data_IF_074127845218
#
_entry.id   IF_074127845218
#
_cell.length_a   1.000
_cell.length_b   1.000
_cell.length_c   1.000
_cell.angle_alpha   90.00
_cell.angle_beta   90.00
_cell.angle_gamma   90.00
#
_symmetry.space_group_name_H-M   'P 1'
#
loop_
_entity.id
_entity.type
_entity.pdbx_description
1 polymer ?
#
# COMPACT_ATOMS: atom_id res chain seq x y z
N UNK A 1 -0.67 -0.71 -20.08
CA UNK A 1 -2.52 -1.12 -20.35
C UNK A 1 -3.15 0.33 -20.68
N UNK A 2 -2.87 0.96 -20.26
CA UNK A 2 -3.36 2.31 -20.15
C UNK A 2 -3.85 3.07 -21.45
N UNK A 3 -3.62 2.73 -22.68
CA UNK A 3 -3.71 3.38 -24.08
C UNK A 3 -4.55 1.60 -24.89
N UNK A 4 -4.76 0.77 -24.62
CA UNK A 4 -4.99 -0.26 -24.96
C UNK A 4 -6.69 -0.36 -24.39
N UNK A 5 -7.68 -0.79 -26.11
CA UNK A 5 -9.24 -0.91 -25.43
C UNK A 5 -9.36 -2.32 -25.56
N UNK A 6 -10.22 -2.68 -24.96
CA UNK A 6 -11.13 -3.98 -24.36
C UNK A 6 -11.35 -4.71 -26.19
N UNK A 7 -11.14 -4.06 -26.89
CA UNK A 7 -11.03 -4.75 -28.52
C UNK A 7 -9.92 -5.21 -28.67
N UNK A 8 -8.47 -4.63 -28.61
CA UNK A 8 -7.48 -4.77 -28.83
C UNK A 8 -7.17 -6.06 -27.83
N UNK A 9 -7.17 -5.82 -26.32
CA UNK A 9 -7.10 -6.93 -25.68
C UNK A 9 -7.94 -8.54 -26.02
N UNK A 10 -9.06 -8.22 -26.05
CA UNK A 10 -9.50 -9.64 -26.77
C UNK A 10 -9.69 -9.67 -28.41
N UNK A 11 -8.58 -9.23 -29.32
CA UNK A 11 -8.42 -9.37 -30.49
C UNK A 11 -8.28 -10.74 -30.97
N UNK A 12 -8.54 -11.22 -31.72
CA UNK A 12 -8.55 -12.98 -31.83
C UNK A 12 -7.02 -13.48 -32.57
N UNK A 13 -6.48 -11.89 -33.53
CA UNK A 13 -4.89 -12.47 -34.26
C UNK A 13 -4.35 -11.50 -33.40
N UNK A 14 -4.10 -10.34 -32.68
CA UNK A 14 -3.39 -9.54 -31.95
C UNK A 14 -3.21 -9.40 -30.54
N UNK A 15 -5.03 -10.17 -29.94
CA UNK A 15 -5.05 -9.90 -28.32
C UNK A 15 -4.23 -11.19 -27.64
N UNK A 16 -3.86 -11.12 -26.59
CA UNK A 16 -3.48 -12.06 -25.65
C UNK A 16 -4.30 -12.95 -25.51
N UNK A 17 -4.29 -14.09 -25.58
CA UNK A 17 -4.88 -15.54 -25.54
C UNK A 17 -5.87 -15.93 -24.18
N UNK A 18 -5.02 -15.25 -22.52
CA UNK A 18 -5.46 -15.40 -21.93
C UNK A 18 -6.82 -14.82 -21.62
N UNK A 19 -7.24 -13.30 -22.22
CA UNK A 19 -8.12 -12.31 -21.95
C UNK A 19 -9.07 -13.56 -22.15
N UNK A 20 -8.98 -14.14 -23.82
CA UNK A 20 -10.40 -14.52 -24.24
C UNK A 20 -10.78 -16.32 -23.66
N UNK A 21 -9.55 -17.03 -22.93
CA UNK A 21 -9.92 -17.96 -22.58
C UNK A 21 -10.43 -17.69 -20.88
N UNK A 22 -10.18 -16.75 -20.41
CA UNK A 22 -10.92 -16.68 -18.99
C UNK A 22 -12.34 -16.20 -19.21
N UNK A 23 -12.41 -15.16 -20.30
CA UNK A 23 -14.28 -15.00 -20.26
C UNK A 23 -14.01 -14.19 -21.59
N UNK A 24 -15.52 -13.86 -22.72
CA UNK A 24 -15.93 -13.20 -23.82
C UNK A 24 -15.94 -11.83 -23.50
N UNK A 25 -15.41 -11.06 -24.52
CA UNK A 25 -15.26 -9.76 -24.25
C UNK A 25 -16.13 -9.03 -23.67
N UNK A 26 -17.61 -9.36 -24.39
CA UNK A 26 -19.05 -8.70 -24.15
C UNK A 26 -19.31 -8.90 -22.58
N UNK A 27 -18.82 -9.91 -22.31
CA UNK A 27 -19.15 -10.15 -20.59
C UNK A 27 -18.19 -9.88 -19.81
N UNK A 28 -16.98 -9.14 -20.15
CA UNK A 28 -15.79 -8.47 -19.25
C UNK A 28 -16.32 -6.99 -19.52
N UNK A 29 -16.91 -6.30 -20.53
CA UNK A 29 -17.41 -5.43 -20.32
C UNK A 29 -18.99 -5.25 -19.62
N UNK A 30 -19.42 -6.42 -19.80
CA UNK A 30 -20.81 -6.04 -18.88
C UNK A 30 -20.42 -5.93 -17.80
N UNK A 31 -19.37 -7.15 -17.07
CA UNK A 31 -19.36 -6.93 -15.79
C UNK A 31 -18.44 -5.56 -15.00
N UNK A 32 -17.64 -4.54 -15.97
CA UNK A 32 -17.11 -4.00 -15.79
C UNK A 32 -18.02 -2.73 -15.69
N UNK A 33 -18.81 -2.38 -16.39
CA UNK A 33 -19.87 -1.66 -16.02
C UNK A 33 -21.14 -1.66 -15.29
N UNK A 34 -21.29 -3.30 -14.64
CA UNK A 34 -22.10 -3.48 -13.35
C UNK A 34 -21.16 -3.51 -12.12
N UNK A 35 -20.22 -3.88 -11.92
CA UNK A 35 -20.02 -3.79 -10.71
C UNK A 35 -20.09 -2.65 -9.55
N UNK A 36 -20.16 -3.06 -8.46
CA UNK A 36 -20.33 -2.04 -7.51
C UNK A 36 -20.18 -2.40 -6.06
N UNK A 37 -19.61 -2.14 -5.04
CA UNK A 37 -19.28 -2.21 -3.92
C UNK A 37 -19.65 -1.50 -2.13
N UNK A 38 -21.20 -1.68 -2.69
CA UNK A 38 -22.03 -1.10 -1.44
C UNK A 38 -23.44 -1.85 -2.15
N UNK A 39 -24.20 -1.77 -1.02
CA UNK A 39 -26.10 -1.79 -1.38
C UNK A 39 -26.46 -0.21 -1.91
N UNK A 40 -27.05 -0.61 -3.23
CA UNK A 40 -27.86 0.51 -3.61
C UNK A 40 -29.17 0.77 -2.29
N UNK A 41 -29.96 0.34 -1.60
CA UNK A 41 -31.01 0.19 -0.94
C UNK A 41 -30.40 1.39 0.01
N UNK A 42 -29.01 0.98 0.81
CA UNK A 42 -28.69 1.81 2.37
C UNK A 42 -27.55 3.17 1.26
N UNK A 43 -27.42 3.63 -0.03
CA UNK A 43 -26.53 4.23 -0.56
C UNK A 43 -27.07 5.26 -0.12
N UNK A 44 -28.06 5.88 -0.65
CA UNK A 44 -28.50 7.38 -0.71
C UNK A 44 -28.23 8.30 1.13
N UNK A 45 -28.92 7.66 2.43
CA UNK A 45 -28.11 7.33 3.87
C UNK A 45 -26.89 7.15 4.06
N UNK A 46 -26.21 6.51 3.83
CA UNK A 46 -24.66 6.53 3.75
C UNK A 46 -24.02 7.92 3.21
N UNK A 47 -24.18 8.29 2.18
CA UNK A 47 -23.75 8.90 0.90
C UNK A 47 -23.76 10.28 2.08
N UNK A 48 -24.78 10.56 2.99
CA UNK A 48 -24.60 11.70 3.26
C UNK A 48 -24.24 12.18 4.66
N UNK A 49 -23.82 10.93 5.33
CA UNK A 49 -22.61 10.90 6.39
C UNK A 49 -21.02 10.83 6.00
N UNK A 50 -21.09 10.00 4.83
CA UNK A 50 -20.05 9.52 4.13
C UNK A 50 -19.51 9.53 2.73
N UNK A 51 -18.88 10.39 2.21
CA UNK A 51 -18.81 10.72 0.82
C UNK A 51 -17.59 9.48 0.23
N UNK A 52 -17.29 8.78 0.69
CA UNK A 52 -16.62 7.69 0.48
C UNK A 52 -17.81 6.17 0.27
N UNK A 53 -18.73 6.35 0.73
CA UNK A 53 -19.48 4.99 0.67
C UNK A 53 -20.05 4.42 0.04
N UNK A 54 -19.95 4.78 -1.23
CA UNK A 54 -20.00 3.32 -2.25
C UNK A 54 -18.50 2.08 -2.49
N UNK A 55 -17.54 2.74 -1.71
CA UNK A 55 -16.44 1.67 -1.46
C UNK A 55 -15.89 1.45 -0.51
N UNK A 56 -16.70 1.96 1.09
CA UNK A 56 -16.11 2.78 1.98
C UNK A 56 -15.63 1.31 2.81
N UNK A 57 -16.80 -0.19 2.57
CA UNK A 57 -16.58 -1.45 3.24
C UNK A 57 -15.36 -2.05 2.54
N UNK A 58 -15.25 -2.01 1.35
CA UNK A 58 -14.27 -3.09 0.78
C UNK A 58 -12.10 -2.35 0.57
N UNK A 59 -12.65 -0.84 1.12
CA UNK A 59 -11.42 -0.10 1.64
C UNK A 59 -11.03 -0.05 2.86
N UNK A 60 -11.91 -0.12 3.56
CA UNK A 60 -11.26 -0.58 5.08
C UNK A 60 -11.24 -1.89 6.00
N UNK A 61 -11.84 -3.01 4.94
CA UNK A 61 -11.54 -4.84 4.46
C UNK A 61 -10.31 -4.73 4.67
N UNK A 62 -9.68 -3.93 3.15
CA UNK A 62 -8.17 -3.91 2.46
C UNK A 62 -7.55 -3.61 3.46
N UNK A 63 -7.67 -1.90 3.80
CA UNK A 63 -6.31 -1.40 4.85
C UNK A 63 -6.41 -2.51 6.35
N UNK A 64 -7.49 -2.91 6.74
CA UNK A 64 -7.36 -3.44 7.86
C UNK A 64 -6.91 -4.82 7.82
N UNK A 65 -6.93 -5.35 6.89
CA UNK A 65 -6.28 -7.10 6.41
C UNK A 65 -4.69 -6.54 6.44
N UNK A 66 -4.20 -5.44 5.62
CA UNK A 66 -2.59 -5.44 5.53
C UNK A 66 -2.31 -5.00 6.90
N UNK A 67 -3.42 -4.21 8.00
CA UNK A 67 -2.61 -3.93 8.99
C UNK A 67 -2.33 -5.30 9.39
N UNK A 68 -3.19 -6.46 9.85
CA UNK A 68 -3.29 -7.67 10.13
C UNK A 68 -2.53 -8.66 10.15
N UNK A 69 -1.85 -8.33 8.74
CA UNK A 69 -0.89 -9.55 8.37
C UNK A 69 0.11 -8.87 7.96
N UNK A 70 0.95 -8.11 8.32
CA UNK A 70 2.68 -7.80 8.13
C UNK A 70 2.81 -6.58 9.92
N UNK A 71 3.80 -6.76 10.45
CA UNK A 71 4.43 -6.07 11.12
C UNK A 71 5.69 -5.19 10.67
N UNK A 72 5.30 -3.52 10.97
CA UNK A 72 6.56 -2.45 10.06
C UNK A 72 7.77 -3.15 10.66
N UNK A 73 8.45 -2.68 9.68
CA UNK A 73 10.52 -2.29 10.35
C UNK A 73 10.59 -1.27 11.17
N UNK A 74 11.60 -1.32 11.31
CA UNK A 74 12.01 0.35 12.32
C UNK A 74 11.65 1.58 11.78
N UNK A 75 11.09 1.21 10.41
CA UNK A 75 11.35 2.90 9.90
C UNK A 75 10.32 2.82 8.67
N UNK A 76 9.40 3.75 8.82
CA UNK A 76 8.20 4.47 7.69
C UNK A 76 7.91 5.21 7.57
N UNK A 77 7.39 5.63 6.36
CA UNK A 77 6.69 6.88 5.71
C UNK A 77 5.55 6.82 5.66
N UNK A 78 5.15 8.36 5.82
CA UNK A 78 4.04 9.01 5.74
C UNK A 78 3.80 10.03 4.76
N UNK A 79 3.11 10.01 3.57
CA UNK A 79 3.10 10.70 2.03
C UNK A 79 1.85 10.69 1.60
N UNK A 80 1.30 10.94 0.28
CA UNK A 80 0.66 10.89 -0.19
C UNK A 80 0.61 10.44 -1.41
N UNK A 81 -0.54 9.43 -1.74
CA UNK A 81 -0.63 8.93 -3.11
C UNK A 81 -1.85 9.36 -3.71
N UNK A 82 -1.68 9.69 -5.22
CA UNK A 82 -2.39 10.62 -6.17
C UNK A 82 -3.08 9.46 -7.11
N UNK A 83 -4.53 8.53 -7.20
CA UNK A 83 -5.18 7.49 -7.59
C UNK A 83 -5.44 8.65 -8.93
N UNK A 84 -4.75 8.70 -10.23
CA UNK A 84 -5.10 9.45 -11.49
C UNK A 84 -6.63 9.64 -12.05
N UNK A 85 -7.92 10.59 -11.77
CA UNK A 85 -9.20 10.96 -12.10
C UNK A 85 -9.60 12.20 -12.72
N UNK A 86 -9.28 12.12 -14.02
CA UNK A 86 -10.71 13.19 -14.13
C UNK A 86 -12.17 13.62 -14.14
N UNK A 87 -12.57 12.40 -14.11
CA UNK A 87 -14.37 11.95 -13.89
C UNK A 87 -14.66 13.26 -12.55
N UNK A 88 -16.22 12.97 -12.32
CA UNK A 88 -16.89 13.48 -11.50
C UNK A 88 -16.47 12.66 -9.97
N UNK A 89 -16.38 13.75 -9.14
CA UNK A 89 -15.82 12.95 -7.46
C UNK A 89 -15.77 13.89 -6.96
N UNK A 90 -16.57 14.33 -5.78
CA UNK A 90 -16.62 15.15 -5.10
C UNK A 90 -15.60 15.75 -3.95
N UNK A 91 -14.38 14.76 -4.18
CA UNK A 91 -13.05 15.07 -3.33
C UNK A 91 -12.16 14.76 -4.47
N UNK A 92 -12.48 15.19 -5.86
CA UNK A 92 -11.06 14.93 -6.53
C UNK A 92 -10.38 16.39 -6.03
N UNK A 93 -8.74 16.05 -6.42
CA UNK A 93 -7.61 17.14 -5.94
C UNK A 93 -7.10 17.45 -7.50
N UNK A 94 -6.86 18.78 -6.93
CA UNK A 94 -5.45 18.96 -8.31
C UNK A 94 -4.03 19.11 -7.32
N UNK A 95 -2.78 18.48 -7.93
CA UNK A 95 -1.42 18.92 -7.65
C UNK A 95 -1.02 19.13 -8.39
N UNK A 96 -0.85 19.84 -8.33
CA UNK A 96 0.35 20.58 -9.55
C UNK A 96 2.02 19.75 -9.86
N UNK A 97 2.48 19.23 -8.60
CA UNK A 97 3.45 18.80 -9.11
C UNK A 97 3.63 17.11 -9.74
N UNK A 98 2.50 16.70 -9.26
CA UNK A 98 2.58 15.10 -9.85
C UNK A 98 2.07 14.93 -11.16
N UNK A 99 2.42 14.06 -11.83
CA UNK A 99 2.30 13.60 -12.99
C UNK A 99 0.45 13.89 -13.59
N UNK A 100 0.04 12.75 -13.30
CA UNK A 100 -1.28 13.17 -13.04
C UNK A 100 -2.00 14.33 -12.28
N UNK A 101 -1.78 15.18 -12.57
CA UNK A 101 -2.34 16.36 -11.69
C UNK A 101 -3.79 16.39 -11.26
N UNK A 102 -4.62 15.81 -11.66
CA UNK A 102 -6.27 15.21 -11.17
C UNK A 102 -6.60 14.03 -10.67
N UNK A 103 -6.89 14.00 -9.34
CA UNK A 103 -7.00 12.64 -9.07
C UNK A 103 -7.63 12.31 -7.25
N UNK A 104 -7.67 11.57 -6.91
CA UNK A 104 -8.07 10.68 -6.06
C UNK A 104 -6.92 11.14 -4.80
N UNK A 105 -6.38 11.76 -3.88
CA UNK A 105 -5.56 11.99 -2.53
C UNK A 105 -6.15 10.69 -1.74
N UNK A 106 -5.09 9.76 -1.38
CA UNK A 106 -4.92 8.80 -0.62
C UNK A 106 -3.50 9.22 0.30
N UNK A 107 -4.22 9.38 1.48
CA UNK A 107 -2.85 9.12 2.60
C UNK A 107 -2.66 7.73 3.07
N UNK A 108 -1.00 7.74 3.14
CA UNK A 108 -0.48 6.44 3.62
C UNK A 108 0.42 6.54 4.52
N UNK A 109 0.69 5.39 5.04
CA UNK A 109 2.21 4.89 5.86
C UNK A 109 2.52 3.74 4.77
N UNK A 110 3.75 3.80 4.59
CA UNK A 110 4.27 2.83 4.35
C UNK A 110 5.76 2.64 4.81
N UNK A 111 5.56 1.36 4.78
CA UNK A 111 7.00 0.81 5.45
C UNK A 111 8.40 0.87 4.71
N UNK A 112 9.35 2.05 4.96
CA UNK A 112 10.86 1.72 4.07
C UNK A 112 11.47 1.16 3.90
N UNK A 113 11.70 -0.15 4.42
CA UNK A 113 12.49 -1.52 4.16
C UNK A 113 11.91 -2.20 2.71
N UNK A 114 10.54 -2.88 2.72
CA UNK A 114 9.60 -3.62 2.06
C UNK A 114 8.46 -3.10 1.45
N UNK A 115 8.54 -1.47 1.36
CA UNK A 115 7.58 -0.56 0.44
C UNK A 115 5.92 -1.43 0.80
N UNK A 116 5.89 -2.28 1.68
CA UNK A 116 4.20 -2.67 2.43
C UNK A 116 3.68 -1.26 2.34
N UNK A 117 2.18 -1.47 1.95
CA UNK A 117 1.33 -0.52 2.44
C UNK A 117 0.90 -0.79 4.12
N UNK A 118 0.87 -0.26 4.95
CA UNK A 118 0.63 -0.19 6.42
C UNK A 118 -0.68 0.13 6.83
N UNK A 119 -0.70 1.54 6.61
CA UNK A 119 -2.15 1.94 6.56
C UNK A 119 -2.34 2.83 5.19
N UNK A 120 -3.97 3.69 4.90
CA UNK A 120 -4.21 4.34 4.16
C UNK A 120 -5.55 4.78 4.49
N UNK A 121 -5.89 6.09 3.94
CA UNK A 121 -6.69 6.79 4.12
C UNK A 121 -7.40 7.49 2.79
N UNK A 122 -8.60 7.55 2.68
CA UNK A 122 -8.89 7.89 1.24
C UNK A 122 -9.04 9.88 1.67
N UNK A 123 -8.50 11.20 1.07
CA UNK A 123 -8.87 12.78 1.22
C UNK A 123 -10.12 12.99 1.18
N UNK A 124 -10.90 13.02 2.19
CA UNK A 124 -12.67 13.47 1.22
C UNK A 124 -12.69 14.89 1.32
N UNK A 125 -11.83 16.00 1.55
CA UNK A 125 -11.63 17.18 1.54
C UNK A 125 -12.48 17.73 3.03
N UNK A 126 -13.27 19.38 3.07
CA UNK A 126 -13.79 19.55 4.26
C UNK A 126 -14.27 19.16 5.02
N UNK A 127 -14.32 18.89 6.35
CA UNK A 127 -15.10 18.16 7.44
C UNK A 127 -14.39 16.23 7.55
N UNK A 128 -13.30 16.31 6.90
CA UNK A 128 -12.68 14.78 7.22
C UNK A 128 -11.81 14.48 8.61
N UNK A 129 -12.15 15.43 9.54
CA UNK A 129 -10.86 15.92 10.58
C UNK A 129 -12.16 15.89 11.55
N UNK A 130 -11.46 15.53 12.98
CA UNK A 130 -12.40 16.31 14.11
C UNK A 130 -11.85 17.73 14.64
N UNK A 131 -12.99 18.12 14.79
CA UNK A 131 -13.06 19.69 15.18
C UNK A 131 -11.82 19.96 16.10
N UNK A 132 -11.31 21.24 15.98
CA UNK A 132 -10.27 21.71 16.52
C UNK A 132 -8.67 21.01 16.04
N UNK A 133 -8.91 20.28 15.61
CA UNK A 133 -7.38 19.60 15.10
C UNK A 133 -7.39 19.83 13.64
N UNK A 134 -5.88 20.07 13.34
CA UNK A 134 -5.59 20.07 12.32
C UNK A 134 -5.25 19.49 11.03
N UNK A 135 -5.84 19.43 9.88
CA UNK A 135 -5.18 18.35 9.03
C UNK A 135 -3.86 17.76 8.91
N UNK A 136 -3.02 18.52 9.08
CA UNK A 136 -1.60 17.73 9.17
C UNK A 136 -1.25 16.69 10.09
N UNK A 137 -1.77 17.14 11.75
CA UNK A 137 -1.92 16.56 12.94
C UNK A 137 -2.52 14.91 12.81
N UNK A 138 -3.89 15.30 12.47
CA UNK A 138 -5.06 14.40 12.36
C UNK A 138 -4.32 12.97 11.55
N UNK A 139 -4.19 13.55 10.27
CA UNK A 139 -3.38 12.20 9.38
C UNK A 139 -2.49 11.91 9.66
N UNK A 140 -1.47 12.40 10.50
CA UNK A 140 0.15 12.36 11.05
C UNK A 140 -0.26 10.99 12.04
N UNK A 141 -1.41 11.48 12.96
CA UNK A 141 -1.34 10.53 14.23
C UNK A 141 -2.65 9.18 13.46
N UNK A 142 -3.36 9.79 12.91
CA UNK A 142 -4.25 8.58 11.98
C UNK A 142 -3.76 7.66 11.25
N UNK A 143 -2.49 8.32 10.64
CA UNK A 143 -1.70 6.85 9.66
C UNK A 143 -0.64 6.34 10.23
N UNK A 144 -0.03 6.80 11.30
CA UNK A 144 0.52 5.80 12.13
C UNK A 144 0.54 5.21 13.63
N UNK A 145 -0.73 5.02 13.20
CA UNK A 145 -1.46 4.21 14.30
C UNK A 145 -0.98 2.72 14.31
N UNK A 146 -0.62 2.21 13.25
CA UNK A 146 -0.09 0.29 12.99
C UNK A 146 1.02 0.57 14.05
N UNK A 147 1.56 1.90 14.61
CA UNK A 147 3.36 2.06 14.99
C UNK A 147 3.03 2.28 16.55
N UNK A 148 1.77 2.85 16.80
CA UNK A 148 1.45 3.62 18.61
C UNK A 148 2.01 2.47 19.07
N UNK A 149 2.77 2.95 20.99
CA UNK A 149 3.42 2.07 21.62
C UNK A 149 4.49 1.61 20.86
N UNK A 150 5.22 1.09 19.60
CA UNK A 150 6.19 0.35 19.73
C UNK A 150 7.79 1.35 19.24
N UNK A 151 7.53 2.51 19.50
CA UNK A 151 9.07 3.77 19.44
C UNK A 151 9.71 3.41 18.22
N UNK A 152 8.79 2.98 16.89
CA UNK A 152 9.02 2.77 15.56
C UNK A 152 9.32 4.82 15.20
N UNK A 153 10.04 4.80 14.10
CA UNK A 153 10.54 6.31 13.36
C UNK A 153 9.38 6.06 12.20
N UNK A 154 8.53 7.60 11.88
CA UNK A 154 7.82 7.59 10.90
C UNK A 154 8.59 9.10 10.24
N UNK A 155 8.82 9.06 8.72
CA UNK A 155 9.79 10.02 7.85
C UNK A 155 8.43 10.67 7.41
N UNK A 156 8.30 11.93 8.01
CA UNK A 156 7.43 12.54 6.63
C UNK A 156 7.80 13.84 5.45
N UNK A 157 6.93 14.14 4.94
CA UNK A 157 7.06 15.51 4.34
C UNK A 157 6.56 16.46 4.63
N UNK A 158 6.61 17.90 4.85
CA UNK A 158 6.30 19.32 4.78
C UNK A 158 5.42 19.36 5.08
N UNK A 159 4.27 19.04 4.84
CA UNK A 159 2.74 19.16 4.90
C UNK A 159 2.48 18.06 5.99
N UNK A 160 2.80 17.81 6.54
CA UNK A 160 2.50 16.45 7.87
C UNK A 160 3.47 17.14 9.08
N UNK A 161 4.43 17.61 9.02
CA UNK A 161 5.30 18.39 9.54
C UNK A 161 5.60 19.16 10.57
N UNK A 162 5.18 19.47 11.86
CA UNK A 162 5.05 20.38 12.77
C UNK A 162 5.38 20.31 14.24
N UNK A 163 5.95 21.31 15.08
CA UNK A 163 6.55 20.82 16.70
C UNK A 163 5.34 20.50 17.06
N UNK A 164 4.32 20.19 16.69
CA UNK A 164 2.97 20.10 17.83
C UNK A 164 2.91 18.71 17.46
N UNK A 165 2.80 18.21 16.34
CA UNK A 165 2.69 17.29 15.67
C UNK A 165 3.68 16.22 16.43
N UNK A 166 4.89 16.67 16.13
CA UNK A 166 5.88 16.04 16.45
C UNK A 166 6.27 15.43 18.00
N UNK A 167 5.65 16.19 18.86
CA UNK A 167 5.28 16.30 20.52
C UNK A 167 4.39 15.40 20.56
N UNK A 168 2.97 15.59 19.78
CA UNK A 168 1.99 14.79 19.91
C UNK A 168 2.87 12.77 19.24
N UNK A 169 3.28 12.76 18.32
CA UNK A 169 3.62 11.47 18.19
C UNK A 169 4.30 10.86 19.14
N UNK A 170 5.25 11.60 19.86
CA UNK A 170 6.50 11.12 20.62
C UNK A 170 5.75 10.94 22.16
N UNK A 171 5.19 11.60 22.76
CA UNK A 171 4.55 11.76 23.84
C UNK A 171 3.11 11.11 24.60
N UNK A 172 2.25 11.13 23.16
CA UNK A 172 0.89 10.27 23.53
C UNK A 172 1.10 8.92 22.57
N UNK A 173 1.70 8.78 21.54
CA UNK A 173 1.71 7.54 21.19
C UNK A 173 3.09 7.16 20.83
N UNK A 174 4.17 7.22 21.62
CA UNK A 174 5.49 6.79 21.52
C UNK A 174 6.19 6.09 20.18
N UNK A 175 5.69 6.84 19.36
CA UNK A 175 6.54 7.31 17.28
C UNK A 175 7.13 8.24 17.65
N UNK A 176 8.78 8.37 16.64
CA UNK A 176 9.26 9.09 16.40
C UNK A 176 9.24 9.58 15.42
N UNK A 177 9.32 10.94 15.04
CA UNK A 177 9.37 11.71 13.42
C UNK A 177 10.74 12.06 13.11
N UNK A 178 11.22 12.29 11.96
CA UNK A 178 11.75 12.88 11.00
C UNK A 178 11.25 13.62 9.78
N UNK A 179 11.43 14.72 9.61
CA UNK A 179 10.59 15.31 8.48
C UNK A 179 11.21 16.31 8.14
N UNK A 180 10.67 17.06 7.15
CA UNK A 180 11.19 18.58 6.25
C UNK A 180 10.21 19.53 7.26
N UNK A 181 10.71 20.30 7.84
CA UNK A 181 9.53 21.51 8.44
C UNK A 181 9.80 23.23 7.31
N UNK A 182 8.31 23.29 7.17
CA UNK A 182 8.71 24.56 6.07
C UNK A 182 9.04 25.83 7.30
N UNK A 183 9.86 26.67 6.31
CA UNK A 183 10.54 27.74 6.90
C UNK A 183 9.68 28.96 7.69
N UNK A 184 8.55 29.20 7.03
CA UNK A 184 7.43 30.49 7.63
C UNK A 184 6.90 29.88 9.05
N UNK A 185 7.30 28.73 9.33
CA UNK A 185 6.94 28.33 10.90
C UNK A 185 6.99 29.34 12.14
N UNK A 186 6.46 30.07 12.69
CA UNK A 186 6.90 31.01 13.49
C UNK A 186 7.69 30.91 14.44
N UNK A 187 7.85 28.97 15.21
CA UNK A 187 8.33 28.93 16.19
C UNK A 187 9.83 28.33 15.81
N UNK A 188 10.45 28.78 14.49
CA UNK A 188 11.61 28.93 14.19
C UNK A 188 12.66 30.08 14.18
N UNK A 189 13.32 30.14 15.18
CA UNK A 189 14.28 31.35 15.09
C UNK A 189 15.06 31.93 13.62
N UNK A 190 14.77 33.11 13.71
CA UNK A 190 15.15 33.74 12.42
C UNK A 190 16.66 33.35 11.71
N UNK A 191 17.58 33.23 12.38
CA UNK A 191 19.05 32.76 12.73
C UNK A 191 18.79 31.43 11.80
N UNK A 192 17.93 30.59 11.79
CA UNK A 192 18.19 29.28 11.60
C UNK A 192 17.16 29.65 9.79
N UNK A 193 17.27 30.36 9.08
CA UNK A 193 16.20 30.61 8.30
C UNK A 193 17.16 31.82 7.54
N UNK A 194 17.92 32.55 7.84
CA UNK A 194 19.27 33.61 7.40
C UNK A 194 20.00 32.82 6.60
N UNK A 195 20.21 33.22 5.18
CA UNK A 195 21.05 32.48 4.01
C UNK A 195 22.93 33.91 3.94
N UNK A 196 22.75 34.67 4.58
CA UNK A 196 23.36 35.69 4.66
C UNK A 196 24.55 35.42 5.67
N UNK A 197 26.09 35.19 4.85
CA UNK A 197 26.91 35.04 6.10
C UNK A 197 27.32 33.58 6.29
N UNK A 198 26.45 32.35 5.96
CA UNK A 198 26.29 31.25 6.29
C UNK A 198 27.53 30.34 5.22
N UNK A 199 28.10 29.70 5.92
CA UNK A 199 29.39 28.78 5.09
C UNK A 199 28.18 27.89 4.20
N UNK A 200 29.03 27.74 3.26
CA UNK A 200 28.45 25.93 2.28
C UNK A 200 28.92 25.00 2.81
N UNK A 201 27.38 23.61 3.17
CA UNK A 201 28.17 22.92 3.83
C UNK A 201 28.29 23.03 5.32
N UNK A 202 27.53 23.79 5.99
CA UNK A 202 27.31 24.35 7.24
C UNK A 202 26.08 23.66 7.70
N UNK A 203 25.75 23.20 9.25
CA UNK A 203 24.77 22.74 9.36
C UNK A 203 24.47 23.91 10.82
N UNK A 204 23.56 23.94 11.60
CA UNK A 204 23.07 24.51 12.36
C UNK A 204 21.45 23.58 13.11
N UNK A 205 22.21 23.77 14.52
CA UNK A 205 21.42 22.69 15.35
C UNK A 205 21.00 22.98 16.38
N UNK A 206 19.01 23.22 17.29
CA UNK A 206 18.34 23.90 17.98
C UNK A 206 17.68 22.64 18.66
N UNK A 207 17.75 22.43 20.07
CA UNK A 207 17.44 21.30 20.79
C UNK A 207 16.65 22.28 21.67
N UNK A 208 15.19 21.43 21.94
CA UNK A 208 14.02 21.49 22.86
C UNK A 208 13.15 20.57 23.24
N UNK A 209 13.80 19.84 24.57
CA UNK A 209 13.58 18.42 25.34
C UNK A 209 13.97 17.64 24.36
N UNK A 210 13.12 17.29 23.82
CA UNK A 210 13.23 15.43 22.85
C UNK A 210 13.42 16.05 21.21
N UNK A 211 13.11 17.64 20.50
CA UNK A 211 13.17 18.13 20.03
C UNK A 211 14.31 18.56 19.43
N UNK A 212 14.86 17.73 17.79
CA UNK A 212 16.01 18.56 17.56
C UNK A 212 16.00 19.14 16.13
N UNK A 213 16.07 20.32 16.28
CA UNK A 213 15.67 21.35 14.79
C UNK A 213 16.77 21.69 13.89
N UNK A 214 17.25 21.12 12.54
CA UNK A 214 18.26 21.22 11.88
C UNK A 214 18.20 22.72 10.47
N UNK A 215 19.36 23.12 10.62
CA UNK A 215 18.83 23.88 9.22
C UNK A 215 20.68 23.85 8.67
N UNK A 216 19.92 23.18 7.51
CA UNK A 216 21.59 22.38 6.85
C UNK A 216 21.67 23.29 5.13
N UNK A 217 22.85 24.13 4.94
CA UNK A 217 23.30 24.68 3.97
C UNK A 217 23.97 23.57 2.92
N UNK A 218 23.40 22.93 1.60
CA UNK A 218 23.89 22.49 1.14
C UNK A 218 25.14 22.66 0.03
N UNK A 219 26.11 21.78 -0.56
CA UNK A 219 27.29 22.36 -1.14
C UNK A 219 26.75 23.06 -2.43
N UNK A 220 25.90 22.14 -3.03
CA UNK A 220 25.61 22.46 -4.56
C UNK A 220 24.40 23.26 -5.05
N UNK A 221 23.70 23.78 -3.92
CA UNK A 221 22.75 24.51 -4.07
C UNK A 221 22.86 25.94 -3.87
N UNK A 222 22.54 26.95 -5.13
CA UNK A 222 22.58 28.52 -4.77
C UNK A 222 21.37 28.41 -3.77
N UNK A 223 21.51 29.28 -2.59
CA UNK A 223 20.76 29.77 -2.05
C UNK A 223 19.58 29.32 -1.09
N UNK A 224 19.82 28.09 -0.81
CA UNK A 224 18.91 27.24 -0.08
C UNK A 224 19.25 26.39 1.30
N UNK A 225 18.57 26.67 1.63
CA UNK A 225 18.23 25.82 3.76
C UNK A 225 17.85 25.22 3.53
N UNK A 226 18.04 23.80 3.75
CA UNK A 226 17.13 22.50 3.86
C UNK A 226 16.66 22.62 5.63
N UNK A 227 15.54 22.62 6.03
CA UNK A 227 15.29 22.34 7.47
C UNK A 227 14.63 21.01 7.87
N UNK A 228 14.82 20.27 9.03
CA UNK A 228 14.46 19.04 9.22
C UNK A 228 14.71 19.13 10.95
N UNK A 229 13.38 18.47 11.25
CA UNK A 229 12.78 18.77 12.70
C UNK A 229 12.34 16.69 13.11
N UNK A 230 13.17 16.23 14.17
CA UNK A 230 13.23 15.53 14.49
C UNK A 230 12.90 15.10 15.68
N UNK A 231 12.17 14.01 16.52
CA UNK A 231 12.22 13.15 17.82
C UNK A 231 13.31 12.28 18.40
N UNK A 232 13.74 11.86 16.56
CA UNK A 232 14.89 10.67 17.23
C UNK A 232 16.23 10.60 17.64
N UNK A 233 16.48 11.93 16.85
CA UNK A 233 18.30 12.35 16.55
C UNK A 233 18.03 13.22 18.25
N UNK A 234 18.78 13.20 18.96
CA UNK A 234 19.37 13.96 19.90
C UNK A 234 20.70 14.44 20.30
N UNK A 235 21.31 14.21 18.89
CA UNK A 235 22.81 15.29 19.12
C UNK A 235 22.76 15.65 17.43
N UNK A 236 23.83 16.76 17.06
CA UNK A 236 23.89 16.87 15.98
C UNK A 236 25.55 16.95 15.45
N UNK A 237 25.04 15.25 14.98
CA UNK A 237 26.12 14.40 14.30
C UNK A 237 26.04 14.68 13.06
N UNK A 238 27.16 14.25 12.55
CA UNK A 238 28.41 14.56 11.11
C UNK A 238 28.63 13.57 10.44
N UNK A 239 28.70 13.09 9.48
CA UNK A 239 29.89 12.16 8.77
C UNK A 239 30.64 12.66 8.40
N UNK A 240 31.98 11.84 8.96
CA UNK A 240 33.56 12.38 8.84
C UNK A 240 33.65 12.35 7.30
N UNK A 241 33.26 12.18 6.56
CA UNK A 241 33.71 11.66 5.29
C UNK A 241 33.13 13.33 4.03
N UNK A 242 32.11 13.58 4.64
CA UNK A 242 30.95 14.69 3.50
C UNK A 242 30.62 16.19 4.46
N UNK A 243 31.10 15.69 5.76
CA UNK A 243 30.22 16.79 6.35
C UNK A 243 28.59 17.13 6.53
N UNK A 244 27.93 15.71 5.89
CA UNK A 244 26.94 16.00 5.87
C UNK A 244 26.01 15.29 7.20
N UNK A 245 25.34 16.26 7.72
CA UNK A 245 24.31 15.99 9.17
C UNK A 245 23.58 14.54 8.83
N UNK A 246 23.98 13.77 10.02
CA UNK A 246 23.37 12.33 9.95
C UNK A 246 21.75 12.31 9.73
N UNK A 247 21.09 13.39 10.29
CA UNK A 247 19.57 13.42 10.12
C UNK A 247 18.93 13.89 8.55
N UNK A 248 20.23 14.56 8.01
CA UNK A 248 20.26 14.53 6.33
C UNK A 248 20.29 13.61 5.88
N UNK A 249 21.20 12.85 5.86
CA UNK A 249 21.39 11.10 5.65
C UNK A 249 20.24 10.29 5.39
N UNK A 250 19.50 9.75 7.47
CA UNK A 250 18.84 9.08 8.05
C UNK A 250 17.40 9.89 7.16
N UNK A 251 17.06 10.91 6.65
CA UNK A 251 15.74 11.38 5.96
C UNK A 251 15.83 10.87 4.53
N UNK A 252 16.82 10.92 3.73
CA UNK A 252 16.86 10.49 2.45
C UNK A 252 17.12 9.72 2.13
N UNK A 253 16.87 8.51 3.34
CA UNK A 253 17.32 6.56 3.01
C UNK A 253 16.17 5.95 3.69
N UNK A 254 15.07 6.96 4.16
CA UNK A 254 13.36 6.87 4.87
C UNK A 254 13.08 7.00 3.99
N UNK A 255 12.81 8.57 3.55
CA UNK A 255 12.25 9.55 3.03
C UNK A 255 10.60 9.14 2.27
N UNK A 256 11.61 7.32 1.30
CA UNK A 256 11.26 6.78 -0.11
C UNK A 256 9.67 6.16 -0.22
N UNK A 257 9.18 6.06 0.68
CA UNK A 257 8.73 4.55 1.37
C UNK A 257 7.50 4.18 0.25
N UNK A 258 6.91 5.86 0.59
CA UNK A 258 5.47 6.16 -0.12
C UNK A 258 5.97 6.37 -1.70
N UNK A 259 6.77 6.97 -1.92
CA UNK A 259 7.10 7.07 -3.55
C UNK A 259 7.42 6.18 -4.41
N UNK A 260 8.13 4.96 -3.86
CA UNK A 260 8.44 3.86 -4.27
C UNK A 260 7.52 2.84 -4.27
N UNK A 261 6.43 3.01 -3.51
CA UNK A 261 5.51 2.11 -3.63
C UNK A 261 4.43 2.54 -4.84
N UNK A 262 4.29 3.93 -4.53
CA UNK A 262 3.74 4.63 -5.90
C UNK A 262 4.12 4.17 -7.60
N UNK A 263 5.57 4.09 -7.48
CA UNK A 263 6.60 3.72 -8.70
C UNK A 263 6.28 1.69 -8.87
N UNK A 264 6.03 1.54 -8.18
CA UNK A 264 5.63 0.00 -8.03
C UNK A 264 4.29 -0.56 -8.83
N UNK A 265 3.15 0.66 -7.93
CA UNK A 265 1.96 1.06 -8.61
C UNK A 265 1.79 0.84 -10.07
N UNK A 266 2.87 2.21 -10.94
CA UNK A 266 2.88 2.41 -11.76
C UNK A 266 3.29 1.38 -12.78
N UNK A 267 3.95 0.63 -12.25
CA UNK A 267 4.96 -0.25 -13.29
C UNK A 267 3.94 -1.75 -13.64
N UNK A 268 3.00 -1.77 -12.90
CA UNK A 268 2.45 -2.97 -13.14
C UNK A 268 0.54 -2.60 -13.11
N UNK A 269 0.33 -1.78 -13.63
CA UNK A 269 -1.08 -0.87 -12.88
C UNK A 269 -2.17 -1.61 -13.88
N UNK A 270 -3.46 -2.00 -13.00
CA UNK A 270 -4.47 -2.75 -13.24
C UNK A 270 -5.22 -1.64 -13.82
N UNK A 271 -5.35 -0.43 -13.53
CA UNK A 271 -6.03 1.01 -13.88
C UNK A 271 -6.16 0.76 -15.24
N UNK A 272 -8.07 1.28 -15.62
CA UNK A 272 -8.50 1.26 -16.59
C UNK A 272 -8.77 2.90 -16.60
N UNK A 273 -9.24 3.20 -18.00
CA UNK A 273 -10.54 4.28 -17.93
C UNK A 273 -11.59 4.30 -17.50
N UNK A 274 -12.22 5.00 -16.65
CA UNK A 274 -13.69 4.88 -16.35
C UNK A 274 -14.32 6.60 -15.39
N UNK A 275 -15.44 6.17 -16.18
CA UNK A 275 -16.53 7.46 -15.27
C UNK A 275 -16.72 7.36 -13.66
N UNK A 276 -16.35 6.43 -13.56
CA UNK A 276 -16.99 5.69 -11.89
C UNK A 276 -15.93 6.13 -10.75
N UNK A 277 -15.83 6.84 -10.12
CA UNK A 277 -14.19 7.09 -9.06
C UNK A 277 -13.90 5.94 -8.43
N UNK A 278 -15.30 5.58 -8.24
CA UNK A 278 -15.44 3.84 -7.19
C UNK A 278 -14.35 2.91 -7.45
N UNK A 279 -14.52 2.73 -8.89
CA UNK A 279 -14.00 1.44 -9.58
C UNK A 279 -12.22 2.76 -9.61
N UNK A 280 -12.17 3.72 -9.72
CA UNK A 280 -10.28 3.92 -9.58
C UNK A 280 -10.19 3.98 -8.35
N UNK A 281 -10.43 3.73 -7.47
CA UNK A 281 -10.11 3.18 -6.25
C UNK A 281 -9.89 1.62 -6.00
N UNK A 282 -10.91 1.21 -6.57
CA UNK A 282 -10.41 -0.49 -6.11
C UNK A 282 -9.66 -0.80 -7.25
N UNK A 283 -9.24 -0.32 -8.73
CA UNK A 283 -7.64 -0.55 -9.35
C UNK A 283 -6.86 -0.13 -8.10
N UNK A 284 -6.94 0.89 -7.44
CA UNK A 284 -5.37 1.47 -6.84
C UNK A 284 -6.08 0.12 -5.53
N UNK A 285 -6.27 0.02 -5.15
CA UNK A 285 -6.81 -1.37 -4.10
C UNK A 285 -6.40 -2.66 -4.63
N UNK A 286 -6.29 -2.92 -5.78
CA UNK A 286 -5.94 -3.95 -6.57
C UNK A 286 -4.33 -3.77 -7.05
N UNK A 287 -3.83 -2.65 -7.06
CA UNK A 287 -2.28 -2.67 -7.13
C UNK A 287 -1.86 -2.28 -5.71
N UNK A 288 -2.47 -2.02 -4.65
CA UNK A 288 -1.88 -2.25 -3.34
C UNK A 288 -1.86 -3.70 -3.29
N UNK A 289 -2.67 -4.52 -3.26
CA UNK A 289 -2.76 -5.97 -2.84
C UNK A 289 -1.73 -6.41 -3.25
N UNK A 290 -1.33 -6.52 -4.63
CA UNK A 290 -0.25 -6.98 -5.96
C UNK A 290 1.05 -6.68 -4.85
N UNK A 291 1.14 -5.25 -4.53
CA UNK A 291 2.19 -5.04 -4.15
C UNK A 291 2.65 -5.77 -2.66
N UNK A 292 1.38 -5.63 -1.75
CA UNK A 292 1.66 -6.27 -0.37
C UNK A 292 1.96 -8.05 -0.39
N UNK A 293 1.46 -8.01 -1.51
CA UNK A 293 1.33 -9.69 -1.41
C UNK A 293 2.92 -10.48 -1.76
N UNK A 294 3.03 -9.38 -2.63
CA UNK A 294 4.64 -9.72 -3.30
C UNK A 294 5.54 -9.29 -1.75
N UNK A 295 5.57 -8.42 -1.16
CA UNK A 295 6.24 -8.07 0.15
C UNK A 295 6.06 -9.09 0.99
N UNK A 296 5.01 -9.94 1.19
CA UNK A 296 4.88 -10.80 2.08
C UNK A 296 5.73 -11.77 1.12
N UNK A 297 5.88 -12.18 0.14
CA UNK A 297 6.54 -13.52 -0.89
C UNK A 297 7.84 -13.43 -0.26
N UNK A 298 8.06 -11.87 -0.66
CA UNK A 298 9.72 -11.77 -0.59
C UNK A 298 10.46 -11.95 0.58
N UNK A 299 9.54 -11.63 1.87
CA UNK A 299 10.00 -11.75 3.19
C UNK A 299 10.33 -13.63 3.48
N UNK A 300 9.09 -13.93 3.01
CA UNK A 300 9.25 -15.56 3.26
C UNK A 300 10.07 -16.28 2.85
N UNK A 301 10.38 -16.08 1.52
CA UNK A 301 11.42 -16.83 0.66
C UNK A 301 12.85 -16.56 0.92
N UNK A 302 13.16 -14.93 1.74
CA UNK A 302 14.18 -14.89 2.59
C UNK A 302 14.38 -15.63 3.35
N UNK A 303 13.15 -15.66 4.61
CA UNK A 303 13.41 -16.51 5.41
C UNK A 303 13.35 -17.72 5.33
N UNK A 304 13.38 -18.55 4.42
CA UNK A 304 13.54 -19.74 4.32
C UNK A 304 14.60 -19.87 2.88
N UNK A 305 15.75 -18.90 2.92
CA UNK A 305 16.54 -18.68 1.53
C UNK A 305 16.50 -19.47 0.59
N UNK A 306 15.11 -19.46 -0.34
CA UNK A 306 14.57 -19.73 -1.67
C UNK A 306 14.70 -18.85 -2.52
N UNK A 307 14.54 -19.05 -3.72
CA UNK A 307 14.15 -17.57 -4.90
C UNK A 307 13.63 -17.56 -4.43
N UNK A 308 13.66 -15.97 -4.70
CA UNK A 308 12.49 -15.12 -4.96
C UNK A 308 12.15 -13.92 -6.41
N UNK A 309 11.17 -14.53 -6.60
CA UNK A 309 10.00 -14.39 -7.88
C UNK A 309 9.98 -13.10 -8.27
N UNK A 310 10.82 -12.43 -9.17
CA UNK A 310 10.50 -11.09 -9.93
C UNK A 310 9.16 -10.99 -9.84
N UNK A 311 8.94 -9.17 -9.87
CA UNK A 311 7.49 -9.52 -9.28
C UNK A 311 6.47 -9.41 -11.02
N UNK A 312 7.01 -9.58 -12.16
CA UNK A 312 6.19 -10.29 -13.01
C UNK A 312 6.10 -11.43 -13.73
N UNK A 313 7.03 -12.41 -12.90
CA UNK A 313 6.52 -14.12 -12.30
C UNK A 313 5.32 -14.14 -11.59
N UNK A 314 5.73 -13.17 -10.16
CA UNK A 314 4.68 -13.53 -8.86
C UNK A 314 3.57 -12.98 -9.63
N UNK A 315 3.05 -12.14 -9.94
CA UNK A 315 2.18 -11.42 -10.64
C UNK A 315 1.29 -12.37 -12.20
N UNK A 316 2.36 -13.49 -12.81
CA UNK A 316 2.11 -14.54 -13.47
C UNK A 316 1.14 -15.73 -12.75
N UNK A 317 2.13 -15.97 -11.73
CA UNK A 317 1.29 -16.83 -11.06
C UNK A 317 0.51 -16.86 -10.29
N UNK A 318 0.00 -15.36 -9.76
CA UNK A 318 -1.38 -15.06 -8.96
C UNK A 318 -2.51 -15.39 -9.86
N UNK A 319 -2.18 -14.80 -11.24
CA UNK A 319 -3.00 -14.93 -12.65
C UNK A 319 -3.32 -16.11 -12.80
N UNK A 320 -2.25 -17.23 -12.76
CA UNK A 320 -2.50 -18.79 -12.64
C UNK A 320 -3.58 -19.09 -11.50
N UNK A 321 -3.31 -19.16 -10.56
CA UNK A 321 -4.29 -19.27 -9.37
C UNK A 321 -5.62 -19.57 -9.96
N UNK A 322 -6.06 -18.37 -10.18
CA UNK A 322 -7.53 -18.04 -10.74
C UNK A 322 -7.85 -18.87 -11.50
N UNK A 323 -7.06 -19.42 -12.25
CA UNK A 323 -7.58 -20.58 -13.27
C UNK A 323 -7.87 -22.08 -12.70
N UNK A 324 -7.75 -22.10 -11.35
CA UNK A 324 -8.88 -23.43 -10.70
C UNK A 324 -9.52 -23.44 -10.39
N UNK A 325 -10.73 -24.28 -10.54
CA UNK A 325 -11.94 -24.33 -9.77
C UNK A 325 -11.56 -23.89 -8.38
N UNK A 326 -12.86 -23.47 -7.71
CA UNK A 326 -12.82 -23.45 -6.09
C UNK A 326 -12.64 -24.73 -5.38
N UNK A 327 -12.82 -25.90 -5.84
CA UNK A 327 -12.44 -26.84 -5.45
C UNK A 327 -11.12 -27.12 -5.63
N UNK A 328 -9.90 -26.94 -6.49
CA UNK A 328 -8.67 -26.60 -6.60
C UNK A 328 -8.20 -25.81 -5.67
N UNK A 329 -8.19 -24.77 -5.20
CA UNK A 329 -7.90 -24.46 -4.13
C UNK A 329 -7.85 -24.50 -2.87
N UNK A 330 -8.35 -25.71 -2.70
CA UNK A 330 -8.19 -26.99 -1.46
C UNK A 330 -7.33 -27.48 -1.64
N UNK A 331 -7.23 -28.16 -3.16
CA UNK A 331 -6.06 -29.26 -3.56
C UNK A 331 -4.47 -28.41 -3.95
N UNK A 332 -4.52 -27.01 -3.45
CA UNK A 332 -3.22 -26.34 -3.00
C UNK A 332 -2.98 -26.35 -1.73
N UNK A 333 -4.20 -26.47 -0.59
CA UNK A 333 -3.97 -26.91 0.53
C UNK A 333 -3.32 -27.88 0.75
N UNK A 334 -3.80 -28.89 0.02
CA UNK A 334 -2.80 -30.32 -0.05
C UNK A 334 -1.87 -30.66 -0.80
N UNK A 335 -1.44 -29.89 -1.94
CA UNK A 335 -0.20 -29.36 -2.07
C UNK A 335 0.94 -29.29 -1.54
N UNK A 336 1.07 -28.33 -0.74
CA UNK A 336 1.61 -27.27 0.00
C UNK A 336 1.82 -28.58 1.15
N UNK A 337 0.63 -29.12 1.49
CA UNK A 337 0.89 -30.20 2.51
C UNK A 337 1.96 -31.35 2.21
N UNK A 338 2.13 -32.04 1.05
CA UNK A 338 2.35 -32.91 0.09
C UNK A 338 3.63 -32.81 -0.76
N UNK A 339 4.34 -31.39 -0.69
CA UNK A 339 5.69 -31.99 -1.25
C UNK A 339 6.45 -32.74 -1.30
N UNK A 340 5.92 -34.44 -1.28
CA UNK A 340 6.57 -35.31 -0.60
C UNK A 340 7.38 -36.13 -1.49
N UNK A 341 7.94 -35.25 -2.71
CA UNK A 341 8.04 -35.84 -4.04
C UNK A 341 9.91 -34.78 -4.29
N UNK A 342 9.89 -34.14 -3.30
CA UNK A 342 11.37 -33.69 -2.86
C UNK A 342 12.03 -34.53 -1.52
N UNK A 343 10.85 -35.88 -0.85
CA UNK A 343 11.06 -36.42 0.53
C UNK A 343 11.50 -37.48 -0.14
N UNK A 344 11.43 -38.18 -1.87
CA UNK A 344 11.49 -39.60 -1.85
C UNK A 344 12.78 -39.31 -2.44
N UNK A 345 13.19 -38.48 -3.66
CA UNK A 345 14.52 -38.10 -3.84
C UNK A 345 15.72 -37.85 -3.14
N UNK A 346 15.31 -37.15 -1.78
CA UNK A 346 15.60 -37.02 -0.75
C UNK A 346 15.97 -38.35 -0.17
N UNK A 347 15.45 -38.93 0.56
CA UNK A 347 15.04 -40.38 0.77
C UNK A 347 16.07 -41.67 -0.35
N UNK A 348 15.86 -41.65 -1.36
CA UNK A 348 17.14 -41.96 -2.17
C UNK A 348 18.35 -41.65 -2.24
N UNK A 349 18.82 -40.12 -2.10
CA UNK A 349 19.88 -39.57 -1.75
C UNK A 349 20.40 -39.87 -0.03
N UNK A 350 19.57 -40.03 0.94
CA UNK A 350 19.88 -39.87 2.68
C UNK A 350 19.96 -41.39 2.81
N UNK A 351 19.79 -42.69 2.11
CA UNK A 351 20.32 -43.77 2.62
C UNK A 351 21.71 -43.96 2.66
N UNK A 352 22.55 -43.16 2.16
CA UNK A 352 24.01 -42.95 2.42
C UNK A 352 24.41 -42.39 3.61
N UNK A 353 23.32 -41.85 5.07
CA UNK A 353 24.13 -41.02 5.63
C UNK A 353 23.08 -41.27 7.02
N UNK A 354 22.71 -42.00 7.50
CA UNK A 354 21.95 -42.06 8.87
C UNK A 354 22.59 -43.08 9.82
N UNK A 355 23.85 -42.08 10.03
CA UNK A 355 24.03 -42.53 11.55
C UNK A 355 25.00 -40.87 11.94
N UNK A 356 23.98 -39.77 12.81
CA UNK A 356 24.46 -39.25 14.09
C UNK A 356 23.23 -37.78 14.02
N UNK A 357 22.73 -37.53 14.78
CA UNK A 357 21.93 -36.39 15.73
C UNK A 357 20.82 -36.97 15.76
N UNK A 358 19.87 -37.50 16.13
CA UNK A 358 18.05 -37.07 16.95
C UNK A 358 19.13 -36.16 18.08
N UNK A 359 18.40 -35.07 18.03
CA UNK A 359 18.28 -34.32 19.48
C UNK A 359 18.01 -32.88 19.40
N UNK A 360 17.89 -32.36 18.69
CA UNK A 360 17.14 -30.64 18.26
C UNK A 360 15.77 -30.20 17.84
N UNK A 361 14.81 -31.38 18.07
CA UNK A 361 13.51 -31.43 17.16
C UNK A 361 12.71 -30.82 18.01
N UNK A 362 12.59 -30.83 19.35
CA UNK A 362 10.88 -30.49 20.09
C UNK A 362 10.53 -28.83 20.40
N UNK A 363 11.54 -28.05 19.34
CA UNK A 363 10.81 -26.33 20.08
C UNK A 363 10.43 -26.04 18.88
N UNK A 364 10.80 -26.38 17.29
CA UNK A 364 10.48 -25.92 15.87
C UNK A 364 8.81 -26.24 16.02
N UNK A 365 8.17 -27.36 16.41
CA UNK A 365 7.09 -27.63 16.05
C UNK A 365 6.02 -26.45 16.31
N UNK A 366 6.21 -26.07 17.72
CA UNK A 366 5.05 -24.85 17.74
C UNK A 366 4.68 -23.46 16.85
N UNK A 367 5.52 -23.28 16.84
CA UNK A 367 6.23 -22.51 16.19
C UNK A 367 5.43 -22.58 14.05
N UNK A 368 5.70 -23.63 13.85
CA UNK A 368 4.93 -23.68 12.80
C UNK A 368 3.08 -23.90 12.41
N UNK A 369 3.12 -24.23 13.70
CA UNK A 369 1.38 -24.81 13.60
C UNK A 369 0.95 -22.61 13.52
N UNK A 370 1.75 -22.03 13.90
CA UNK A 370 1.13 -20.34 14.34
C UNK A 370 0.97 -20.19 12.95
N UNK A 371 2.07 -19.94 12.24
CA UNK A 371 2.30 -19.57 10.90
C UNK A 371 1.06 -20.20 9.70
N UNK A 372 1.03 -21.36 9.80
CA UNK A 372 -0.16 -22.00 8.93
C UNK A 372 -1.27 -21.37 9.08
N UNK A 373 -1.51 -21.06 10.39
CA UNK A 373 -2.82 -20.10 10.90
C UNK A 373 -3.04 -19.37 10.40
N UNK A 374 -1.52 -18.52 10.32
CA UNK A 374 -2.04 -17.11 9.61
C UNK A 374 -1.73 -16.84 7.97
N UNK A 375 -1.02 -17.90 7.15
CA UNK A 375 -1.04 -17.90 5.93
C UNK A 375 -2.29 -18.38 5.11
N UNK A 376 -3.09 -19.31 6.08
CA UNK A 376 -4.78 -19.69 5.95
C UNK A 376 -5.46 -18.64 6.06
N UNK A 377 -5.61 -17.32 7.01
CA UNK A 377 -6.20 -16.06 7.20
C UNK A 377 -6.07 -15.20 5.89
N UNK A 378 -5.11 -15.19 5.39
CA UNK A 378 -4.31 -14.67 4.50
C UNK A 378 -5.26 -15.10 2.89
N UNK A 379 -5.19 -16.11 3.49
CA UNK A 379 -5.93 -17.13 2.17
C UNK A 379 -7.39 -16.88 1.97
N UNK A 380 -7.84 -16.86 3.51
CA UNK A 380 -9.71 -16.52 3.42
C UNK A 380 -9.66 -15.67 3.02
N UNK A 381 -9.26 -14.23 3.42
CA UNK A 381 -9.19 -13.27 3.46
C UNK A 381 -9.46 -12.51 1.91
N UNK A 382 -8.44 -13.29 0.80
CA UNK A 382 -8.31 -12.69 -0.06
C UNK A 382 -9.76 -13.68 -1.36
N UNK A 383 -9.95 -14.78 -0.63
CA UNK A 383 -11.31 -15.08 -1.66
C UNK A 383 -12.16 -14.69 -0.93
N UNK A 384 -12.54 -14.22 0.31
CA UNK A 384 -13.40 -13.51 0.64
C UNK A 384 -13.83 -12.44 -0.03
N UNK A 385 -12.94 -11.61 -0.06
CA UNK A 385 -13.08 -10.28 -0.88
C UNK A 385 -13.55 -10.35 -2.67
N UNK A 386 -12.95 -11.68 -3.17
CA UNK A 386 -13.43 -12.18 -4.86
C UNK A 386 -14.72 -12.58 -4.66
N UNK A 387 -15.45 -13.33 -3.80
CA UNK A 387 -16.60 -13.98 -3.79
C UNK A 387 -17.77 -13.25 -3.05
N UNK A 388 -17.65 -11.80 -2.62
CA UNK A 388 -18.15 -11.32 -1.41
C UNK A 388 -18.98 -10.12 -2.37
N UNK A 389 -18.54 -10.09 -4.07
CA UNK A 389 -18.84 -8.89 -4.83
C UNK A 389 -19.36 -9.83 -6.24
N UNK A 390 -19.64 -10.40 -6.36
CA UNK A 390 -20.24 -11.91 -7.30
C UNK A 390 -21.29 -12.45 -7.25
N UNK A 391 -22.64 -11.96 -7.10
CA UNK A 391 -23.33 -12.82 -7.21
C UNK A 391 -23.58 -13.28 -8.29
N UNK A 392 -23.79 -14.78 -7.77
CA UNK A 392 -23.74 -16.07 -8.44
C UNK A 392 -25.48 -15.62 -8.70
N UNK A 393 -25.61 -15.40 -9.91
CA UNK A 393 -27.07 -15.60 -10.24
C UNK A 393 -27.23 -17.15 -10.93
N UNK A 394 -28.05 -17.59 -9.79
CA UNK A 394 -28.48 -19.01 -10.71
C UNK A 394 -30.10 -18.62 -10.59
N UNK A 395 -29.59 -18.63 -12.25
CA UNK A 395 -30.92 -19.35 -13.11
C UNK A 395 -31.43 -20.13 -13.96
N UNK A 396 -31.65 -20.85 -12.68
CA UNK A 396 -32.18 -22.58 -13.03
C UNK A 396 -33.81 -22.24 -13.89
N UNK A 397 -33.94 -22.87 -14.98
CA UNK A 397 -35.09 -22.86 -16.06
C UNK A 397 -35.23 -21.66 -16.48
N UNK A 398 -34.83 -22.03 -17.87
CA UNK A 398 -35.58 -21.54 -18.80
C UNK A 398 -36.27 -22.39 -19.20
N UNK A 399 -37.93 -21.78 -19.31
CA UNK A 399 -39.20 -22.30 -20.19
C UNK A 399 -39.26 -21.41 -21.48
N UNK A 400 -39.35 -21.68 -22.60
CA UNK A 400 -39.54 -21.45 -24.52
C UNK A 400 -41.25 -21.12 -23.59
N UNK A 401 -41.24 -19.47 -24.23
CA UNK A 401 -42.61 -19.00 -24.38
C UNK A 401 -42.53 -18.61 -26.04
N UNK A 402 -42.65 -19.12 -26.56
CA UNK A 402 -42.95 -18.49 -27.87
C UNK A 402 -43.77 -17.05 -28.22
N UNK A 403 -43.37 -16.02 -28.89
CA UNK A 403 -44.60 -14.71 -28.59
C UNK A 403 -44.52 -15.07 -30.29
N UNK A 404 -45.87 -15.14 -31.02
CA UNK A 404 -46.01 -14.97 -32.23
C UNK A 404 -46.45 -13.33 -32.57
N UNK A 405 -45.66 -13.05 -33.96
CA UNK A 405 -46.42 -11.58 -34.44
C UNK A 405 -47.76 -11.17 -34.32
N UNK A 406 -48.21 -10.21 -34.13
CA UNK A 406 -49.36 -9.03 -34.50
C UNK A 406 -49.03 -8.14 -34.00
N UNK A 407 -49.01 -6.55 -35.12
CA UNK A 407 -49.85 -5.58 -34.84
C UNK A 407 -49.81 -4.95 -36.39
N UNK A 408 -50.51 -5.24 -36.95
CA UNK A 408 -51.26 -4.00 -38.25
C UNK A 408 -52.32 -2.72 -37.35
N UNK A 409 -51.70 -1.57 -37.62
CA UNK A 409 -52.66 -0.55 -38.26
C UNK A 409 -51.96 0.86 -37.55
#
# INVERSE_FOLDING_TARGET
>A
MNGVTTYELFDKDCGVAYFRATMPQKRFTFLTNCIRFDDKGTRQEKRERDRLAPIRELFDKIVNTSQQLYTPSEYCTVDEQLLAFRGRCPFKMYIPSKPDKYGIKIMMMCDSKNYYMCNAKVYTGKGSTSAGVSATEYYSVQMTTPNHGTNRNCTFDNWFTSINTARKLYDDHAVTMVGTMKKNKAEIPPSFVELRGREKNSAMFAFSGVLTLLSYCPPKRKKKIVMLLSTMHRRGDTTETVRLPDMVQFYNETKCGVDTFDQLCHRYSVSRRTRRWPLTVFYGLLNAVGINSMAHMQMTKKQYQTDVPTSRRWLRLLSNLRWKPVSDIQNFQRTCARSSTVYSRLNQLRGLRHARQVDEQEESAGAHSAIDLRIAKVKQSVAAVTNSYVPAINIRSVQTVQMTDAYSK
#
